data_IF_304972868099
#
_entry.id   IF_304972868099
#
_cell.length_a   1.000
_cell.length_b   1.000
_cell.length_c   1.000
_cell.angle_alpha   90.00
_cell.angle_beta   90.00
_cell.angle_gamma   90.00
#
_symmetry.space_group_name_H-M   'P 1'
#
loop_
_entity.id
_entity.type
_entity.pdbx_description
1 polymer ?
#
# COMPACT_ATOMS: atom_id res chain seq x y z
N UNK A 1 -14.98 -2.42 13.47
CA UNK A 1 -14.24 -2.52 12.25
C UNK A 1 -14.10 -0.83 12.07
N UNK A 2 -14.54 0.32 11.97
CA UNK A 2 -14.67 1.48 11.99
C UNK A 2 -14.20 1.97 13.33
N UNK A 3 -14.32 1.64 14.63
CA UNK A 3 -13.89 2.02 15.85
C UNK A 3 -12.75 1.38 16.42
N UNK A 4 -12.48 -0.15 15.73
CA UNK A 4 -11.30 -0.89 15.90
C UNK A 4 -10.48 0.03 15.22
N UNK A 5 -10.30 0.31 13.72
CA UNK A 5 -9.65 1.27 13.04
C UNK A 5 -9.10 2.50 13.75
N UNK A 6 -10.01 3.38 13.89
CA UNK A 6 -9.81 4.57 14.43
C UNK A 6 -9.00 4.70 15.89
N UNK A 7 -9.38 3.17 16.72
CA UNK A 7 -8.25 3.38 17.93
C UNK A 7 -7.13 3.29 17.62
N UNK A 8 -6.65 2.25 16.85
CA UNK A 8 -5.35 2.26 16.16
C UNK A 8 -4.78 3.33 15.59
N UNK A 9 -5.37 4.07 14.70
CA UNK A 9 -5.27 5.39 14.14
C UNK A 9 -4.54 6.36 15.10
N UNK A 10 -5.52 6.19 16.33
CA UNK A 10 -5.19 7.44 17.75
C UNK A 10 -3.86 7.15 18.09
N UNK A 11 -3.83 5.62 18.70
CA UNK A 11 -2.56 5.45 19.19
C UNK A 11 -1.26 5.91 18.62
N UNK A 12 -1.47 5.35 16.80
CA UNK A 12 -0.33 5.90 15.94
C UNK A 12 0.25 7.24 15.92
N UNK A 13 -1.10 7.71 16.13
CA UNK A 13 -0.92 9.91 16.40
C UNK A 13 -0.36 9.64 17.34
N UNK A 14 -0.49 9.18 18.38
CA UNK A 14 -0.33 9.42 19.78
C UNK A 14 1.55 9.55 20.13
N UNK A 15 1.89 7.99 19.52
CA UNK A 15 3.53 7.46 19.70
C UNK A 15 3.94 8.94 18.60
N UNK A 16 3.48 8.74 17.35
CA UNK A 16 3.92 10.09 16.78
C UNK A 16 3.99 11.03 16.95
N UNK A 17 3.22 11.85 17.89
CA UNK A 17 3.84 13.22 18.42
C UNK A 17 4.89 13.07 19.75
N UNK A 18 4.81 12.11 20.50
CA UNK A 18 5.74 11.38 21.48
C UNK A 18 7.16 11.14 20.60
N UNK A 19 7.52 10.88 19.94
CA UNK A 19 8.51 10.79 18.71
C UNK A 19 9.35 12.18 18.52
N UNK A 20 8.23 12.63 17.62
CA UNK A 20 8.32 14.34 17.75
C UNK A 20 9.10 15.06 18.64
N UNK A 21 8.31 14.90 19.77
CA UNK A 21 8.81 15.50 21.15
C UNK A 21 10.17 15.25 20.74
N UNK A 22 11.13 14.02 21.29
CA UNK A 22 12.15 13.57 21.27
C UNK A 22 12.74 13.64 20.65
N UNK A 23 12.60 13.97 19.04
CA UNK A 23 13.61 14.35 18.01
C UNK A 23 13.48 15.80 18.23
N UNK A 24 12.90 16.55 18.56
CA UNK A 24 13.24 17.89 19.00
C UNK A 24 14.17 18.25 19.82
N UNK A 25 13.80 17.23 21.18
CA UNK A 25 14.77 17.75 22.42
C UNK A 25 16.23 17.22 21.95
N UNK A 26 16.40 15.70 21.06
CA UNK A 26 17.74 15.47 20.64
C UNK A 26 18.50 16.65 19.30
N UNK A 27 17.34 17.25 18.87
CA UNK A 27 18.13 18.36 17.90
C UNK A 27 18.48 19.62 19.04
N UNK A 28 17.64 20.26 19.95
CA UNK A 28 18.22 21.06 21.19
C UNK A 28 19.48 20.83 21.52
N UNK A 29 20.26 18.83 21.88
CA UNK A 29 20.83 18.77 22.75
C UNK A 29 22.21 18.38 21.36
N UNK A 30 21.82 18.44 20.29
CA UNK A 30 22.85 18.40 19.15
C UNK A 30 22.94 16.68 19.09
N UNK A 31 22.27 15.71 19.60
CA UNK A 31 22.28 14.66 19.88
C UNK A 31 21.73 13.68 18.46
N UNK A 32 22.53 14.22 16.99
CA UNK A 32 22.26 14.17 16.06
C UNK A 32 22.14 12.30 15.68
N UNK A 33 22.67 11.84 16.63
CA UNK A 33 22.65 9.84 16.03
C UNK A 33 21.03 9.60 16.85
N UNK A 34 20.45 9.77 17.78
CA UNK A 34 19.63 9.90 18.08
C UNK A 34 18.10 10.62 17.40
N UNK A 35 18.93 11.63 16.93
CA UNK A 35 17.51 12.48 15.78
C UNK A 35 17.56 11.78 14.66
N UNK A 36 19.10 11.46 14.29
CA UNK A 36 18.67 10.59 12.69
C UNK A 36 17.87 8.86 13.47
N UNK A 37 18.09 8.29 14.71
CA UNK A 37 16.95 7.30 14.77
C UNK A 37 15.26 7.40 14.93
N UNK A 38 15.41 8.39 15.37
CA UNK A 38 13.79 9.38 15.37
C UNK A 38 13.31 9.51 14.32
N UNK A 39 14.20 10.54 13.45
CA UNK A 39 13.48 10.29 12.04
C UNK A 39 13.27 8.94 11.10
N UNK A 40 14.09 7.97 11.40
CA UNK A 40 13.75 7.24 10.53
C UNK A 40 12.83 6.36 11.17
N UNK A 41 12.15 6.50 12.79
CA UNK A 41 11.38 5.70 13.11
C UNK A 41 9.55 6.40 12.77
N UNK A 42 9.72 7.93 12.65
CA UNK A 42 9.01 8.73 12.10
C UNK A 42 8.12 8.36 10.88
N UNK A 43 9.33 8.03 10.19
CA UNK A 43 9.71 7.51 8.38
C UNK A 43 8.17 6.31 8.15
N UNK A 44 8.62 4.99 9.17
CA UNK A 44 7.39 3.95 9.30
C UNK A 44 6.48 4.20 9.82
N UNK A 45 6.37 4.93 10.99
CA UNK A 45 5.45 5.46 11.67
C UNK A 45 4.38 6.73 10.63
N UNK A 46 4.43 7.25 10.13
CA UNK A 46 3.93 7.77 9.35
C UNK A 46 3.50 7.28 7.91
N UNK A 47 4.33 6.44 6.97
CA UNK A 47 4.00 5.22 6.67
C UNK A 47 2.76 4.44 7.19
N UNK A 48 2.71 4.09 8.12
CA UNK A 48 1.54 2.78 8.87
C UNK A 48 0.63 3.92 9.01
N UNK A 49 0.54 4.85 9.31
CA UNK A 49 -0.69 6.01 9.49
C UNK A 49 -1.33 6.51 8.07
N UNK A 50 -0.16 6.88 7.07
CA UNK A 50 -0.94 6.48 5.62
C UNK A 50 -1.46 5.66 5.31
N UNK A 51 -1.31 4.27 5.27
CA UNK A 51 -2.10 2.83 5.25
C UNK A 51 -3.13 3.11 5.97
N UNK A 52 -3.44 3.19 6.87
CA UNK A 52 -4.50 3.16 8.06
C UNK A 52 -5.58 4.08 7.94
N UNK A 53 -5.05 5.08 7.60
CA UNK A 53 -5.91 6.13 6.94
C UNK A 53 -6.54 6.17 5.50
N UNK A 54 -5.58 5.71 4.66
CA UNK A 54 -6.75 5.49 3.19
C UNK A 54 -7.31 3.97 3.44
N UNK A 55 -7.14 3.36 4.45
CA UNK A 55 -8.52 1.87 4.58
C UNK A 55 -9.70 2.74 5.29
N UNK A 56 -9.48 4.33 5.79
CA UNK A 56 -10.77 4.77 6.45
C UNK A 56 -11.27 6.02 5.21
N UNK A 57 -10.33 6.55 4.39
CA UNK A 57 -10.86 7.17 3.19
C UNK A 57 -10.02 6.92 2.29
N UNK A 58 -10.51 6.50 1.20
CA UNK A 58 -10.00 5.87 -0.30
C UNK A 58 -9.24 6.97 -0.76
N UNK A 59 -9.02 8.18 -0.88
CA UNK A 59 -9.04 9.99 -1.35
C UNK A 59 -8.29 10.13 -0.56
N UNK A 60 -7.70 9.72 0.74
CA UNK A 60 -6.72 10.08 1.83
C UNK A 60 -5.21 10.80 0.95
N UNK A 61 -4.77 10.11 0.56
CA UNK A 61 -2.95 10.57 0.11
C UNK A 61 -3.43 11.53 -0.97
N UNK A 62 -4.66 11.39 -2.19
CA UNK A 62 -5.27 12.71 -2.93
C UNK A 62 -4.98 14.01 -2.33
N UNK A 63 -6.10 14.23 -0.96
CA UNK A 63 -6.56 15.17 0.17
C UNK A 63 -5.08 15.68 0.74
N UNK A 64 -4.29 14.50 1.00
CA UNK A 64 -2.69 14.62 1.70
C UNK A 64 -1.68 15.96 1.10
N UNK A 65 -1.65 15.25 -0.92
CA UNK A 65 -0.88 15.59 -1.91
C UNK A 65 -1.89 17.03 -1.97
N UNK A 66 -2.86 17.29 -2.15
CA UNK A 66 -3.59 18.46 -2.63
C UNK A 66 -2.95 19.31 -1.27
N UNK A 67 -3.21 19.21 -0.11
CA UNK A 67 -2.49 20.05 1.24
C UNK A 67 -1.51 20.44 0.99
N UNK A 68 -1.07 19.39 0.99
CA UNK A 68 0.59 19.59 0.86
C UNK A 68 1.44 20.91 -0.43
N UNK A 69 0.82 20.50 -1.33
CA UNK A 69 0.93 21.23 -2.54
C UNK A 69 0.43 22.78 -2.13
N UNK A 70 -0.65 23.35 -1.95
CA UNK A 70 -1.50 24.33 -1.37
C UNK A 70 -0.24 24.70 -0.14
N UNK A 71 -0.02 24.20 0.47
CA UNK A 71 1.50 24.90 1.76
C UNK A 71 2.28 25.21 0.69
N UNK A 72 2.61 24.47 0.10
CA UNK A 72 4.19 24.86 -1.01
C UNK A 72 3.85 25.98 -1.68
N UNK A 73 2.91 26.22 -2.18
CA UNK A 73 2.30 27.12 -2.97
C UNK A 73 2.23 28.65 -1.94
N UNK A 74 1.72 28.22 -0.83
CA UNK A 74 1.63 29.40 0.09
C UNK A 74 3.11 29.95 0.40
N UNK A 75 4.05 28.78 0.96
CA UNK A 75 5.30 29.36 1.26
C UNK A 75 6.40 30.14 0.10
N UNK A 76 5.57 29.67 -1.35
CA UNK A 76 6.23 30.13 -2.74
C UNK A 76 5.84 31.98 -2.46
N UNK A 77 4.84 31.90 -2.05
CA UNK A 77 4.06 33.06 -1.91
C UNK A 77 4.99 33.97 -1.55
N UNK A 78 5.25 33.65 0.02
CA UNK A 78 6.07 34.07 0.52
C UNK A 78 7.36 34.93 0.70
N UNK A 79 8.03 33.75 -0.44
CA UNK A 79 9.25 33.79 -1.00
C UNK A 79 9.52 34.85 -1.90
N UNK A 80 8.40 34.47 -3.02
CA UNK A 80 8.16 35.76 -4.12
C UNK A 80 7.00 35.82 -4.18
N UNK A 81 6.41 37.23 -3.92
CA UNK A 81 5.47 37.68 -3.87
C UNK A 81 4.81 38.16 -5.33
N UNK A 82 5.90 38.46 -6.46
CA UNK A 82 5.95 39.27 -7.56
C UNK A 82 4.96 37.88 -8.78
N UNK A 83 4.95 36.63 -8.28
CA UNK A 83 4.41 35.93 -9.11
C UNK A 83 2.74 35.00 -8.56
N UNK A 84 2.27 36.00 -7.30
CA UNK A 84 1.02 35.91 -6.42
C UNK A 84 -0.02 35.67 -7.79
N UNK A 85 -0.49 36.32 -8.91
CA UNK A 85 -1.46 35.37 -9.58
C UNK A 85 -1.67 34.31 -10.46
N UNK A 86 -0.59 34.15 -10.76
CA UNK A 86 -0.32 32.68 -10.94
C UNK A 86 -0.64 31.68 -9.62
N UNK A 87 0.38 31.97 -9.24
CA UNK A 87 0.14 30.80 -8.06
C UNK A 87 -1.25 30.74 -7.15
N UNK A 88 -2.07 32.13 -7.32
CA UNK A 88 -3.18 32.28 -6.07
C UNK A 88 -4.28 31.09 -7.33
N UNK A 89 -4.09 31.19 -7.98
CA UNK A 89 -4.90 30.19 -9.16
C UNK A 89 -4.16 29.02 -9.36
N UNK A 90 -3.39 28.67 -8.95
CA UNK A 90 -3.09 27.43 -8.43
C UNK A 90 -3.86 26.63 -7.20
N UNK A 91 -3.76 27.32 -6.29
CA UNK A 91 -4.51 27.51 -4.97
C UNK A 91 -5.72 27.17 -4.82
N UNK A 92 -6.59 28.30 -6.04
CA UNK A 92 -7.85 28.02 -5.47
C UNK A 92 -8.07 26.17 -6.72
N UNK A 93 -7.56 26.20 -7.96
CA UNK A 93 -7.56 25.23 -8.18
C UNK A 93 -7.94 23.87 -7.40
N UNK A 94 -6.49 24.06 -6.41
CA UNK A 94 -6.29 22.49 -6.02
C UNK A 94 -7.33 22.81 -4.32
N UNK A 95 -7.59 23.81 -3.62
CA UNK A 95 -8.68 23.80 -3.17
C UNK A 95 -10.25 23.50 -3.50
N UNK A 96 -10.52 23.80 -5.10
CA UNK A 96 -11.60 23.37 -5.24
C UNK A 96 -11.74 21.51 -5.41
N UNK A 97 -10.28 21.17 -6.02
CA UNK A 97 -9.97 19.43 -6.00
C UNK A 97 -10.24 19.03 -4.47
N UNK A 98 -9.72 19.58 -3.70
CA UNK A 98 -9.68 19.07 -2.25
C UNK A 98 -11.22 19.06 -1.94
N UNK A 99 -12.01 20.43 -2.17
CA UNK A 99 -13.48 20.01 -1.67
C UNK A 99 -14.77 19.39 -2.41
N UNK A 100 -13.97 19.26 -3.36
CA UNK A 100 -14.90 17.92 -4.31
C UNK A 100 -14.91 16.06 -3.93
N UNK A 101 -13.32 16.30 -3.38
CA UNK A 101 -12.65 15.27 -2.88
C UNK A 101 -13.39 15.01 -1.68
N UNK A 102 -13.61 15.81 -0.69
CA UNK A 102 -14.01 15.99 0.79
C UNK A 102 -15.63 15.93 0.68
N UNK A 103 -16.10 16.39 -0.36
CA UNK A 103 -17.68 16.21 -0.80
C UNK A 103 -18.07 14.52 -1.38
N UNK A 104 -17.38 14.03 -1.43
CA UNK A 104 -17.38 12.35 -2.21
C UNK A 104 -18.06 11.71 -1.23
N UNK A 105 -19.12 10.70 -1.62
CA UNK A 105 -19.26 9.94 -0.98
C UNK A 105 -18.17 8.64 -0.54
N UNK A 106 -17.92 7.97 0.54
CA UNK A 106 -16.72 6.91 0.52
C UNK A 106 -17.89 5.57 0.37
N UNK A 107 -17.78 5.59 -0.77
CA UNK A 107 -18.65 4.05 -1.15
C UNK A 107 -18.17 2.93 -0.24
N UNK A 108 -18.25 2.36 0.66
CA UNK A 108 -18.43 0.95 1.65
C UNK A 108 -17.60 -0.30 0.41
N UNK A 109 -16.39 -0.32 0.72
CA UNK A 109 -15.83 -1.82 0.35
C UNK A 109 -16.49 -3.04 0.72
N UNK A 110 -16.62 -3.67 -0.21
CA UNK A 110 -17.59 -5.26 0.00
C UNK A 110 -16.50 -6.18 -0.69
N UNK A 111 -16.20 -7.26 0.26
CA UNK A 111 -15.70 -8.39 -0.11
C UNK A 111 -15.98 -9.16 -0.86
N UNK A 112 -15.47 -9.90 -2.28
CA UNK A 112 -16.01 -10.36 -3.13
C UNK A 112 -15.82 -11.58 -2.97
N UNK A 113 -17.11 -12.43 -2.97
CA UNK A 113 -16.81 -14.09 -2.76
C UNK A 113 -16.04 -14.42 -3.75
N UNK A 114 -16.06 -13.94 -5.16
CA UNK A 114 -15.58 -14.59 -5.94
C UNK A 114 -13.69 -15.18 -5.60
N UNK A 115 -12.97 -14.32 -4.61
CA UNK A 115 -11.80 -14.92 -4.56
C UNK A 115 -11.56 -15.33 -3.58
N UNK A 116 -12.67 -16.04 -2.30
CA UNK A 116 -12.80 -17.18 -1.64
C UNK A 116 -13.22 -18.75 -2.94
N UNK A 117 -14.25 -18.42 -3.04
CA UNK A 117 -14.51 -19.52 -4.42
C UNK A 117 -13.33 -19.94 -5.03
N UNK A 118 -12.55 -18.66 -5.94
CA UNK A 118 -11.18 -19.04 -6.70
C UNK A 118 -10.25 -20.06 -5.91
N UNK A 119 -10.19 -19.46 -4.08
CA UNK A 119 -9.60 -20.12 -3.76
C UNK A 119 -9.76 -21.50 -3.11
N UNK A 120 -10.83 -21.61 -2.58
CA UNK A 120 -11.36 -23.65 -2.44
C UNK A 120 -11.56 -24.12 -3.28
N UNK A 121 -11.39 -23.82 -4.64
CA UNK A 121 -11.78 -24.49 -6.10
C UNK A 121 -10.33 -25.13 -6.15
N UNK A 122 -9.31 -24.42 -5.88
CA UNK A 122 -7.82 -24.33 -5.97
C UNK A 122 -7.34 -25.52 -5.33
N UNK A 123 -7.85 -25.20 -4.04
CA UNK A 123 -7.39 -26.08 -2.44
C UNK A 123 -8.10 -27.71 -3.25
N UNK A 124 -9.51 -27.45 -3.86
CA UNK A 124 -10.16 -28.87 -4.33
C UNK A 124 -9.64 -29.34 -5.30
N UNK A 125 -9.18 -28.60 -6.00
CA UNK A 125 -8.45 -29.20 -7.18
C UNK A 125 -9.30 -28.98 -8.56
N UNK A 126 -10.84 -28.36 -8.24
CA UNK A 126 -11.32 -28.42 -9.67
C UNK A 126 -10.68 -27.36 -10.43
N UNK A 127 -9.56 -26.30 -10.26
CA UNK A 127 -9.18 -25.22 -11.26
C UNK A 127 -7.33 -25.88 -10.74
N UNK A 128 -6.66 -25.50 -11.69
CA UNK A 128 -5.17 -25.68 -11.69
C UNK A 128 -4.57 -24.45 -11.14
N UNK A 129 -5.19 -23.52 -11.71
CA UNK A 129 -4.75 -22.00 -11.25
C UNK A 129 -5.38 -20.99 -11.37
N UNK A 130 -5.24 -19.76 -10.44
CA UNK A 130 -5.95 -18.26 -10.71
C UNK A 130 -5.04 -17.37 -10.92
N UNK A 131 -5.17 -16.21 -11.74
CA UNK A 131 -4.34 -14.81 -11.29
C UNK A 131 -5.19 -14.29 -11.23
N UNK A 132 -4.44 -13.12 -10.03
CA UNK A 132 -5.70 -11.90 -9.23
C UNK A 132 -4.34 -10.94 -9.92
N UNK A 133 -4.92 -9.76 -10.42
CA UNK A 133 -4.75 -8.90 -11.18
C UNK A 133 -4.62 -7.73 -10.35
N UNK A 134 -3.47 -7.21 -9.98
CA UNK A 134 -3.22 -5.91 -9.50
C UNK A 134 -3.11 -4.33 -10.28
N UNK A 135 -2.53 -4.58 -11.22
CA UNK A 135 -2.48 -4.06 -11.80
C UNK A 135 -2.34 -4.46 -13.20
N UNK A 136 -3.30 -3.94 -14.32
CA UNK A 136 -3.09 -4.55 -15.87
C UNK A 136 -2.31 -4.02 -17.08
N UNK A 137 -2.01 -2.70 -16.95
CA UNK A 137 -1.03 -1.72 -17.59
C UNK A 137 0.34 -2.03 -17.50
N UNK A 138 0.40 -2.63 -16.30
CA UNK A 138 2.43 -2.99 -16.36
C UNK A 138 1.91 -4.83 -15.77
N UNK A 139 0.83 -5.16 -16.14
CA UNK A 139 0.50 -6.97 -15.88
C UNK A 139 1.72 -7.51 -14.33
N UNK A 140 1.02 -6.51 -13.48
CA UNK A 140 1.28 -6.60 -12.44
C UNK A 140 0.22 -7.50 -11.56
N UNK A 141 0.50 -9.18 -11.09
CA UNK A 141 -0.38 -9.92 -11.03
C UNK A 141 0.01 -10.81 -9.53
N UNK A 142 -0.47 -11.74 -8.95
CA UNK A 142 -0.70 -12.70 -7.90
C UNK A 142 -1.07 -13.94 -8.82
N UNK A 143 -0.45 -14.73 -8.82
CA UNK A 143 -0.65 -16.61 -9.47
C UNK A 143 -0.36 -17.45 -7.62
N UNK A 144 -1.57 -18.46 -8.35
CA UNK A 144 -2.21 -18.60 -7.41
C UNK A 144 -2.20 -20.52 -7.71
N UNK A 145 -1.46 -21.43 -7.36
CA UNK A 145 -1.36 -22.71 -7.76
C UNK A 145 -1.03 -23.77 -6.55
N UNK A 146 -1.56 -25.36 -6.59
CA UNK A 146 -1.53 -26.06 -5.78
C UNK A 146 -0.51 -27.10 -5.92
N UNK A 147 0.98 -27.45 -6.16
CA UNK A 147 1.70 -27.86 -6.06
C UNK A 147 2.39 -29.05 -4.72
N UNK A 148 2.95 -30.06 -5.02
CA UNK A 148 3.24 -31.30 -4.07
C UNK A 148 2.53 -30.80 -2.25
N UNK A 149 1.49 -31.09 -1.95
CA UNK A 149 0.92 -30.35 -0.85
C UNK A 149 1.26 -28.94 -0.84
N UNK A 150 1.38 -28.44 -1.29
CA UNK A 150 1.38 -26.35 -0.87
C UNK A 150 0.51 -25.65 -1.51
N UNK A 151 0.27 -24.98 -1.17
CA UNK A 151 -0.56 -23.56 -1.40
C UNK A 151 0.48 -22.60 -1.74
N UNK A 152 1.10 -22.51 -3.27
CA UNK A 152 2.23 -21.16 -3.18
C UNK A 152 1.08 -20.11 -4.36
N UNK A 153 1.88 -18.33 -4.16
CA UNK A 153 2.00 -17.55 -4.23
C UNK A 153 2.67 -17.01 -5.03
N UNK A 154 2.81 -16.48 -5.73
CA UNK A 154 3.83 -15.95 -7.10
C UNK A 154 3.40 -14.79 -7.43
N UNK A 155 4.79 -13.93 -7.31
CA UNK A 155 4.50 -12.43 -8.21
C UNK A 155 5.06 -12.64 -9.38
N UNK A 156 4.53 -11.53 -10.12
CA UNK A 156 4.63 -11.87 -12.05
C UNK A 156 5.99 -11.54 -11.73
N UNK A 157 6.98 -12.55 -12.58
CA UNK A 157 8.09 -12.50 -13.28
C UNK A 157 8.43 -10.95 -13.57
N UNK A 158 10.26 -10.22 -13.05
CA UNK A 158 10.14 -9.11 -13.81
C UNK A 158 10.68 -9.38 -15.53
N UNK A 159 11.14 -10.34 -15.57
CA UNK A 159 10.60 -10.35 -17.28
C UNK A 159 9.54 -9.85 -17.74
N UNK A 160 8.24 -10.31 -17.16
CA UNK A 160 6.86 -10.58 -17.54
C UNK A 160 5.92 -9.16 -17.23
N UNK A 161 6.84 -7.97 -16.31
CA UNK A 161 6.68 -6.82 -16.49
C UNK A 161 6.64 -5.76 -17.26
N UNK A 162 5.71 -5.08 -17.90
CA UNK A 162 5.87 -4.07 -18.96
C UNK A 162 7.56 -3.52 -18.98
N UNK A 163 7.42 -2.71 -20.66
CA UNK A 163 8.77 -2.13 -21.29
C UNK A 163 10.03 -1.53 -19.76
N UNK A 164 9.44 -0.83 -18.72
CA UNK A 164 10.00 -0.43 -17.75
C UNK A 164 9.60 -1.33 -16.58
N UNK A 165 10.64 -0.92 -15.40
CA UNK A 165 10.95 -1.65 -14.07
C UNK A 165 11.43 -2.93 -13.82
N UNK A 166 12.54 -2.46 -13.28
CA UNK A 166 12.94 -3.63 -12.20
C UNK A 166 12.29 -3.79 -11.40
N UNK A 167 11.80 -4.56 -10.54
CA UNK A 167 10.90 -4.72 -9.13
C UNK A 167 12.41 -3.95 -7.76
N UNK A 168 11.40 -2.62 -7.41
CA UNK A 168 12.14 -1.87 -6.55
C UNK A 168 12.62 -2.59 -5.58
N UNK A 169 14.61 -2.47 -4.90
CA UNK A 169 14.88 -3.26 -3.62
C UNK A 169 14.11 -3.00 -2.54
N UNK A 170 13.76 -1.45 -2.52
CA UNK A 170 12.71 -1.78 -1.15
C UNK A 170 11.19 -3.16 -1.13
N UNK A 171 10.84 -2.60 -2.36
CA UNK A 171 9.47 -3.56 -2.56
C UNK A 171 9.82 -4.94 -2.39
N UNK A 172 10.99 -5.57 -2.93
CA UNK A 172 11.62 -6.31 -2.81
C UNK A 172 12.15 -6.99 -1.33
N UNK A 173 12.01 -5.83 -0.50
CA UNK A 173 12.28 -6.23 1.26
C UNK A 173 11.25 -6.41 1.95
N UNK A 174 10.11 -5.40 1.31
CA UNK A 174 9.13 -5.78 2.01
C UNK A 174 8.10 -7.16 1.46
N UNK A 175 8.75 -7.67 0.44
CA UNK A 175 8.02 -8.89 0.12
C UNK A 175 8.85 -10.35 0.86
N UNK A 176 9.99 -9.63 1.31
CA UNK A 176 10.66 -10.68 1.83
C UNK A 176 10.23 -10.73 3.70
N UNK A 177 9.96 -9.79 4.21
CA UNK A 177 9.43 -9.41 5.59
C UNK A 177 7.75 -10.40 5.37
N UNK A 178 7.27 -10.46 4.77
CA UNK A 178 6.08 -11.00 4.40
C UNK A 178 6.31 -12.61 4.15
N UNK A 179 7.46 -13.31 3.73
CA UNK A 179 8.11 -14.34 3.92
C UNK A 179 7.99 -15.13 2.24
N UNK A 180 7.97 -14.35 1.45
CA UNK A 180 8.18 -14.66 0.29
C UNK A 180 9.91 -14.60 -0.10
N UNK A 181 10.13 -15.99 -0.95
CA UNK A 181 11.34 -16.00 -1.44
C UNK A 181 11.80 -15.57 -2.64
N UNK A 182 13.26 -15.55 -3.21
CA UNK A 182 13.59 -15.06 -4.34
C UNK A 182 13.70 -16.86 -4.90
N UNK A 183 12.99 -17.20 -5.92
CA UNK A 183 13.23 -18.32 -7.23
C UNK A 183 14.42 -18.17 -7.84
N UNK A 184 15.34 -18.84 -7.55
CA UNK A 184 16.43 -18.92 -8.15
C UNK A 184 16.90 -19.22 -9.16
N UNK A 185 15.28 -19.99 -10.14
CA UNK A 185 15.76 -20.33 -11.71
C UNK A 185 15.11 -19.22 -12.84
N UNK A 186 14.15 -18.24 -12.29
CA UNK A 186 13.08 -17.61 -12.73
C UNK A 186 12.63 -15.96 -12.41
N UNK A 187 13.20 -15.59 -11.89
CA UNK A 187 13.71 -14.00 -11.08
C UNK A 187 12.31 -13.63 -10.95
N UNK A 188 11.72 -14.19 -10.17
CA UNK A 188 10.45 -14.18 -9.41
C UNK A 188 10.46 -14.23 -7.60
N UNK A 189 9.69 -13.64 -6.73
CA UNK A 189 9.16 -13.85 -5.77
C UNK A 189 8.31 -14.44 -5.66
N UNK A 190 8.74 -15.82 -4.75
CA UNK A 190 7.12 -16.59 -4.01
C UNK A 190 7.14 -17.33 -2.71
N UNK A 191 5.95 -17.34 -2.00
CA UNK A 191 5.12 -18.25 -0.99
C UNK A 191 4.90 -19.24 -1.04
N UNK A 192 5.43 -19.81 -0.19
CA UNK A 192 4.84 -21.44 0.05
C UNK A 192 3.97 -21.80 1.50
N UNK A 193 3.22 -22.12 1.69
CA UNK A 193 2.20 -22.24 2.23
C UNK A 193 1.56 -24.00 2.55
N UNK A 194 2.22 -24.95 3.57
CA UNK A 194 1.86 -26.07 3.33
C UNK A 194 -0.13 -25.99 3.79
N UNK A 195 -0.85 -26.75 2.61
CA UNK A 195 -2.07 -27.43 2.68
C UNK A 195 -2.77 -28.03 3.57
N UNK A 196 -2.03 -28.76 4.97
CA UNK A 196 -2.73 -29.45 5.56
C UNK A 196 -2.81 -28.20 6.80
N UNK A 197 -2.70 -26.98 6.75
CA UNK A 197 -2.99 -26.21 7.79
C UNK A 197 -4.45 -25.38 7.23
N UNK A 198 -4.76 -25.46 6.07
CA UNK A 198 -5.44 -24.74 5.15
C UNK A 198 -6.77 -25.17 5.71
N UNK A 199 -7.82 -24.01 6.12
CA UNK A 199 -8.97 -24.26 6.54
C UNK A 199 -9.92 -23.03 6.67
N UNK A 200 -9.79 -22.27 6.14
CA UNK A 200 -10.26 -21.03 5.20
C UNK A 200 -9.26 -20.40 4.29
N UNK A 201 -9.61 -19.96 3.36
CA UNK A 201 -8.86 -18.38 2.81
C UNK A 201 -8.40 -17.17 3.39
N UNK A 202 -8.79 -17.20 4.62
CA UNK A 202 -8.62 -15.41 5.60
C UNK A 202 -6.81 -15.36 5.30
N UNK A 203 -6.46 -16.58 5.67
CA UNK A 203 -4.97 -16.74 5.67
C UNK A 203 -4.64 -15.75 4.42
N UNK A 204 -4.65 -16.31 3.43
CA UNK A 204 -4.81 -15.92 1.65
C UNK A 204 -4.91 -14.28 1.41
N UNK A 205 -6.09 -14.02 2.21
CA UNK A 205 -6.80 -12.48 2.42
C UNK A 205 -5.92 -11.60 3.05
N UNK A 206 -5.04 -12.02 4.21
CA UNK A 206 -3.97 -11.03 4.69
C UNK A 206 -3.03 -11.42 4.05
N UNK A 207 -2.47 -12.01 3.50
CA UNK A 207 -1.44 -12.27 2.79
C UNK A 207 -1.65 -11.12 1.52
N UNK A 208 -2.31 -11.16 1.01
CA UNK A 208 -2.79 -10.36 -0.20
C UNK A 208 -3.10 -8.80 0.21
N UNK A 209 -3.73 -8.85 1.02
CA UNK A 209 -3.85 -7.38 1.76
C UNK A 209 -2.83 -6.65 2.30
N UNK A 210 -1.42 -7.81 3.09
CA UNK A 210 -0.07 -7.02 2.82
C UNK A 210 0.53 -6.89 1.72
N UNK A 211 0.16 -8.09 0.64
CA UNK A 211 0.86 -6.98 -0.57
C UNK A 211 0.08 -5.73 -1.44
N UNK A 212 -0.84 -6.06 -1.11
CA UNK A 212 -1.80 -4.54 -2.06
C UNK A 212 -1.34 -3.18 -0.96
N UNK A 213 -1.63 -3.05 0.52
CA UNK A 213 -1.60 -2.44 1.04
C UNK A 213 -0.16 -2.27 1.97
N UNK A 214 0.79 -2.97 1.82
CA UNK A 214 2.33 -2.53 2.46
C UNK A 214 3.05 -2.63 1.76
N UNK A 215 3.37 -3.34 0.47
CA UNK A 215 4.41 -3.60 -0.91
C UNK A 215 4.30 -2.80 -1.88
N UNK A 216 3.07 -2.43 -2.53
CA UNK A 216 2.49 -1.71 -3.50
C UNK A 216 1.49 -0.18 -3.25
N UNK A 217 0.68 -0.38 -2.50
CA UNK A 217 0.09 0.95 -2.10
C UNK A 217 -1.33 1.19 -3.02
N UNK A 218 -2.23 0.54 -2.43
CA UNK A 218 -3.73 0.59 -3.37
C UNK A 218 -3.65 1.65 -4.25
N UNK A 219 -2.72 2.76 -3.71
CA UNK A 219 -3.08 3.95 -4.66
C UNK A 219 -2.29 3.54 -6.04
N UNK A 220 -1.40 3.04 -6.02
CA UNK A 220 -0.16 2.20 -7.15
C UNK A 220 -1.06 1.40 -8.31
N UNK A 221 -2.38 0.93 -7.73
CA UNK A 221 -2.58 -0.04 -8.45
C UNK A 221 -3.99 0.21 -9.15
N UNK A 222 -4.75 -0.74 -9.95
CA UNK A 222 -6.03 -0.01 -10.61
C UNK A 222 -7.14 -0.71 -9.76
N UNK A 223 -7.96 0.22 -9.77
CA UNK A 223 -8.99 0.58 -8.93
C UNK A 223 -9.99 -0.28 -8.74
N UNK A 224 -9.88 -1.14 -10.00
CA UNK A 224 -10.50 -2.63 -10.36
C UNK A 224 -9.56 -3.47 -10.37
N UNK A 225 -9.66 -4.81 -9.75
CA UNK A 225 -8.95 -5.78 -9.69
C UNK A 225 -9.69 -7.14 -10.88
N UNK A 226 -9.38 -8.18 -10.86
CA UNK A 226 -9.67 -8.92 -11.91
C UNK A 226 -8.97 -10.74 -11.92
N UNK A 227 -10.17 -11.16 -11.44
CA UNK A 227 -9.68 -12.42 -11.28
C UNK A 227 -10.16 -13.43 -12.49
N UNK A 228 -8.54 -13.94 -13.38
CA UNK A 228 -8.45 -15.34 -14.65
C UNK A 228 -8.43 -16.53 -13.75
N UNK A 229 -9.14 -17.46 -14.13
CA UNK A 229 -9.15 -19.12 -14.02
C UNK A 229 -8.74 -19.69 -14.92
N UNK A 230 -7.68 -20.71 -14.10
CA UNK A 230 -7.11 -21.42 -15.49
C UNK A 230 -7.26 -22.88 -14.82
N UNK A 231 -8.06 -23.69 -15.59
CA UNK A 231 -8.69 -24.95 -15.53
C UNK A 231 -7.42 -26.06 -16.38
#
# INVERSE_FOLDING_TARGET
MDEELNEIIIYYEEEKTRIEELLAECLQFSDYKYANQFQNGLGILNNQLTILKSLKDSNYLKKKELKEQIENYRNLLSINPQISNYINELIKRDERNLDALNNQEVMPFYDGQEFDDATFDLVEGKIQSFIFHLKKTINLYLKFECKKNNFIISITPDEQMGREIHFPKAKKRLLKSIGFKRNKTKEYFQLKLPLLSFKDSQQIKIIVSKIIYEVFFINELDTETTIVIHS
#
